data_IF_879407656779
#
_entry.id   IF_879407656779
#
_cell.length_a   1.000
_cell.length_b   1.000
_cell.length_c   1.000
_cell.angle_alpha   90.00
_cell.angle_beta   90.00
_cell.angle_gamma   90.00
#
_symmetry.space_group_name_H-M   'P 1'
#
loop_
_entity.id
_entity.type
_entity.pdbx_description
1 polymer ?
#
# COMPACT_ATOMS: atom_id res chain seq x y z
N UNK A 1 50.44 2.58 -32.79
CA UNK A 1 50.88 1.60 -34.16
C UNK A 1 49.79 0.12 -33.33
N UNK A 2 48.58 0.56 -34.12
CA UNK A 2 48.06 0.61 -35.02
C UNK A 2 47.72 -1.48 -35.61
N UNK A 3 46.38 -1.33 -35.59
CA UNK A 3 46.12 -2.24 -36.93
C UNK A 3 44.48 -1.88 -37.16
N UNK A 4 44.26 -0.85 -38.20
CA UNK A 4 43.01 -0.41 -38.59
C UNK A 4 43.02 -1.00 -39.91
N UNK A 5 41.93 -1.07 -40.58
CA UNK A 5 41.56 -1.54 -41.53
C UNK A 5 41.31 -2.90 -42.49
N UNK A 6 40.20 -3.02 -43.07
CA UNK A 6 38.65 -2.48 -43.16
C UNK A 6 38.01 -3.44 -44.33
N UNK A 7 37.17 -3.10 -44.66
CA UNK A 7 35.73 -3.27 -45.78
C UNK A 7 35.12 -4.61 -44.77
N UNK A 8 33.75 -4.23 -44.86
CA UNK A 8 33.00 -3.23 -45.91
C UNK A 8 31.77 -4.51 -46.63
N UNK A 9 30.60 -2.97 -46.32
CA UNK A 9 29.37 -3.01 -46.77
C UNK A 9 28.63 -4.12 -47.52
N UNK A 10 27.34 -4.31 -48.04
CA UNK A 10 25.78 -3.99 -47.80
C UNK A 10 25.01 -4.86 -48.21
N UNK A 11 23.74 -5.17 -48.03
CA UNK A 11 22.53 -4.51 -48.70
C UNK A 11 21.46 -4.60 -47.92
N UNK A 12 20.54 -3.74 -47.55
CA UNK A 12 19.06 -3.82 -47.47
C UNK A 12 18.06 -4.76 -47.72
N UNK A 13 16.49 -4.84 -46.78
CA UNK A 13 15.41 -5.09 -46.95
C UNK A 13 14.63 -4.48 -45.96
N UNK A 14 13.62 -4.03 -46.21
CA UNK A 14 12.73 -3.25 -45.46
C UNK A 14 11.37 -4.01 -44.81
N UNK A 15 11.01 -3.93 -43.72
CA UNK A 15 10.30 -4.48 -42.82
C UNK A 15 9.26 -3.39 -42.07
N UNK A 16 8.35 -3.02 -42.74
CA UNK A 16 7.03 -1.95 -42.21
C UNK A 16 6.95 -1.77 -40.62
N UNK A 17 6.93 -0.89 -40.33
CA UNK A 17 6.04 -0.09 -39.34
C UNK A 17 4.79 -0.58 -39.35
N UNK A 18 4.20 -0.19 -38.52
CA UNK A 18 2.61 -0.74 -38.05
C UNK A 18 2.14 0.38 -37.56
N UNK A 19 1.58 1.60 -38.03
CA UNK A 19 0.74 2.55 -37.44
C UNK A 19 -0.67 2.05 -37.05
N UNK A 20 -0.68 2.84 -36.31
CA UNK A 20 -2.25 2.88 -35.17
C UNK A 20 -2.78 4.59 -35.71
N UNK A 21 -4.09 4.46 -35.47
CA UNK A 21 -5.04 3.80 -35.21
C UNK A 21 -5.80 2.47 -35.60
N UNK A 22 -6.83 2.00 -35.59
CA UNK A 22 -7.92 0.73 -36.09
C UNK A 22 -9.20 1.59 -36.10
N UNK A 23 -9.79 1.31 -37.15
CA UNK A 23 -11.13 1.93 -37.77
C UNK A 23 -12.06 1.50 -37.14
N UNK A 24 -13.57 2.20 -37.02
CA UNK A 24 -14.35 1.39 -36.92
C UNK A 24 -15.48 0.53 -37.44
N UNK A 25 -14.63 -0.33 -38.23
CA UNK A 25 -15.03 -1.21 -39.18
C UNK A 25 -14.87 -2.48 -37.96
N UNK A 26 -13.95 -2.72 -37.21
CA UNK A 26 -13.77 -3.71 -36.54
C UNK A 26 -14.28 -4.46 -35.43
N UNK A 27 -15.26 -3.13 -34.79
CA UNK A 27 -16.32 -3.69 -34.18
C UNK A 27 -17.59 -3.73 -34.26
N UNK A 28 -17.84 -4.93 -35.04
CA UNK A 28 -19.54 -5.63 -35.08
C UNK A 28 -19.19 -7.36 -35.14
N UNK A 29 -19.60 -7.75 -34.20
CA UNK A 29 -19.90 -8.90 -34.19
C UNK A 29 -20.91 -9.54 -33.71
N UNK A 30 -21.93 -10.30 -34.35
CA UNK A 30 -23.35 -9.95 -33.77
C UNK A 30 -23.00 -11.44 -33.11
N UNK A 31 -24.22 -11.60 -31.71
CA UNK A 31 -24.43 -12.25 -30.86
C UNK A 31 -25.07 -13.73 -31.76
N UNK A 32 -24.36 -14.93 -31.52
CA UNK A 32 -25.00 -16.32 -32.14
C UNK A 32 -25.80 -16.66 -30.49
N UNK A 33 -27.04 -17.58 -31.01
CA UNK A 33 -27.80 -17.07 -29.90
C UNK A 33 -27.52 -18.76 -29.29
N UNK A 34 -28.31 -18.59 -27.73
CA UNK A 34 -28.35 -19.69 -27.36
C UNK A 34 -29.70 -20.74 -26.90
N UNK A 35 -29.28 -21.87 -26.98
CA UNK A 35 -30.34 -22.81 -26.97
C UNK A 35 -31.22 -23.15 -25.94
N UNK A 36 -32.56 -23.06 -26.12
CA UNK A 36 -33.47 -23.31 -25.41
C UNK A 36 -33.69 -24.92 -24.45
N UNK A 37 -34.11 -24.86 -23.72
CA UNK A 37 -34.81 -25.98 -22.85
C UNK A 37 -36.13 -26.02 -22.20
N UNK A 38 -36.81 -26.72 -22.32
CA UNK A 38 -38.41 -26.46 -22.11
C UNK A 38 -38.10 -26.81 -20.91
N UNK A 39 -39.38 -26.34 -20.23
CA UNK A 39 -40.11 -26.00 -18.88
C UNK A 39 -40.87 -27.28 -18.22
N UNK A 40 -40.56 -27.25 -17.23
CA UNK A 40 -42.01 -28.04 -16.20
C UNK A 40 -42.66 -27.71 -15.33
N UNK A 41 -43.93 -27.28 -14.98
CA UNK A 41 -44.87 -26.67 -14.54
C UNK A 41 -45.49 -26.96 -13.07
N UNK A 42 -45.82 -25.82 -12.18
CA UNK A 42 -46.69 -26.05 -10.93
C UNK A 42 -45.60 -24.94 -9.71
N UNK A 43 -46.34 -24.32 -8.98
CA UNK A 43 -47.59 -23.95 -8.75
C UNK A 43 -47.85 -22.81 -7.66
N UNK A 44 -49.34 -21.59 -8.73
CA UNK A 44 -49.81 -20.38 -7.78
C UNK A 44 -49.82 -20.50 -6.18
N UNK A 45 -49.94 -19.45 -5.50
CA UNK A 45 -50.48 -18.89 -4.68
C UNK A 45 -50.76 -17.51 -4.41
N UNK A 46 -51.63 -17.26 -4.78
CA UNK A 46 -51.50 -15.59 -4.09
C UNK A 46 -51.65 -15.44 -2.71
N UNK A 47 -50.92 -14.77 -2.35
CA UNK A 47 -52.07 -13.45 -0.57
C UNK A 47 -51.39 -11.95 -0.86
N UNK A 48 -53.23 -11.01 -1.31
CA UNK A 48 -53.45 -10.46 -0.89
C UNK A 48 -52.51 -8.91 -0.16
N UNK A 49 -53.10 -7.92 -0.83
CA UNK A 49 -52.46 -6.75 -0.28
C UNK A 49 -53.40 -6.13 1.09
N UNK A 50 -52.83 -5.63 1.87
CA UNK A 50 -53.51 -5.03 2.52
C UNK A 50 -52.59 -3.57 2.74
N UNK A 51 -53.17 -2.12 2.79
CA UNK A 51 -52.94 -0.82 3.23
C UNK A 51 -52.97 -0.61 5.00
N UNK A 52 -52.25 0.11 5.25
CA UNK A 52 -53.05 2.00 5.48
C UNK A 52 -52.18 2.68 5.65
N UNK A 53 -52.89 3.74 5.38
CA UNK A 53 -52.65 4.87 5.54
C UNK A 53 -51.79 5.91 6.67
N UNK A 54 -51.01 6.95 6.33
CA UNK A 54 -50.39 7.84 6.67
C UNK A 54 -50.57 8.50 8.32
N UNK A 55 -49.33 9.02 8.84
CA UNK A 55 -49.34 9.77 9.68
C UNK A 55 -47.87 10.47 10.24
N UNK A 56 -47.67 11.59 10.71
CA UNK A 56 -47.03 12.30 11.25
C UNK A 56 -45.85 12.54 10.66
N UNK A 57 -45.30 13.85 10.08
CA UNK A 57 -44.21 14.66 9.82
C UNK A 57 -43.59 14.92 11.52
N UNK A 58 -42.52 15.04 11.93
CA UNK A 58 -41.64 15.41 12.73
C UNK A 58 -40.19 15.69 12.20
N UNK A 59 -39.52 16.94 12.26
CA UNK A 59 -38.71 17.01 11.44
C UNK A 59 -36.76 16.04 12.74
N UNK A 60 -36.10 15.52 12.13
CA UNK A 60 -34.86 14.68 12.29
C UNK A 60 -33.36 16.57 12.54
N UNK A 61 -33.84 16.71 13.36
CA UNK A 61 -32.18 17.96 13.91
C UNK A 61 -31.46 16.71 14.11
N UNK A 62 -30.39 16.78 13.72
CA UNK A 62 -28.95 16.06 14.58
C UNK A 62 -28.30 15.83 13.11
N UNK A 63 -27.12 16.59 12.47
CA UNK A 63 -26.10 16.03 12.11
C UNK A 63 -25.37 16.05 12.99
N UNK A 64 -24.93 14.69 13.80
CA UNK A 64 -23.89 14.56 14.36
C UNK A 64 -22.45 14.97 14.10
N UNK A 65 -21.73 15.81 13.99
CA UNK A 65 -20.42 16.08 13.88
C UNK A 65 -19.58 15.36 14.60
N UNK A 66 -19.43 14.25 13.80
CA UNK A 66 -17.72 13.00 14.35
C UNK A 66 -16.75 14.27 14.66
N UNK A 67 -16.44 14.26 16.11
CA UNK A 67 -15.56 14.80 16.44
C UNK A 67 -14.45 14.28 16.03
N UNK A 68 -13.00 15.10 16.14
CA UNK A 68 -11.78 13.80 15.32
C UNK A 68 -11.58 13.40 16.90
N UNK A 69 -10.95 11.93 16.61
CA UNK A 69 -10.73 10.94 17.75
C UNK A 69 -9.15 11.48 18.33
N UNK A 70 -8.61 12.38 18.02
CA UNK A 70 -7.62 12.70 18.42
C UNK A 70 -7.36 13.36 19.77
N UNK A 71 -8.00 14.20 20.68
CA UNK A 71 -7.22 14.53 21.77
C UNK A 71 -7.78 13.55 23.03
N UNK A 72 -7.33 12.80 22.82
CA UNK A 72 -6.49 12.28 24.19
C UNK A 72 -5.62 10.92 24.15
N UNK A 73 -4.19 11.51 24.50
CA UNK A 73 -3.36 10.96 25.14
C UNK A 73 -2.01 11.87 24.82
N UNK A 74 -2.02 12.41 26.30
CA UNK A 74 -0.64 12.77 26.58
C UNK A 74 -0.19 12.68 27.39
N UNK A 75 0.57 11.71 27.75
CA UNK A 75 1.59 11.12 28.98
C UNK A 75 1.98 12.69 29.97
N UNK A 76 1.61 12.32 31.15
CA UNK A 76 2.50 13.02 32.18
C UNK A 76 4.11 12.62 32.02
N UNK A 77 5.09 14.13 31.91
CA UNK A 77 6.37 13.70 31.67
C UNK A 77 6.98 13.23 33.00
N UNK A 78 7.61 11.83 32.77
CA UNK A 78 8.12 11.52 34.12
C UNK A 78 9.37 11.77 34.59
N UNK A 79 9.88 12.57 35.67
CA UNK A 79 11.16 12.86 36.50
C UNK A 79 12.27 12.33 35.90
N UNK A 80 13.48 13.17 35.59
CA UNK A 80 14.91 12.46 35.23
C UNK A 80 15.46 11.64 35.69
N UNK A 81 15.88 10.71 35.33
CA UNK A 81 16.58 9.36 35.47
C UNK A 81 17.82 9.64 34.47
N UNK A 82 18.94 9.36 35.04
CA UNK A 82 19.88 9.39 34.84
C UNK A 82 20.24 8.29 32.89
N UNK A 83 20.30 8.81 31.74
CA UNK A 83 20.02 7.98 30.48
C UNK A 83 21.49 7.08 30.65
N UNK A 84 20.93 5.83 30.02
CA UNK A 84 21.91 5.15 29.32
C UNK A 84 22.09 5.18 28.28
N UNK A 85 23.64 5.23 27.84
CA UNK A 85 23.93 5.86 26.52
C UNK A 85 23.00 5.26 25.01
N UNK A 86 22.77 3.97 25.51
CA UNK A 86 21.91 3.43 24.60
C UNK A 86 20.59 4.13 24.72
N UNK A 87 19.87 4.56 25.38
CA UNK A 87 18.37 5.31 25.41
C UNK A 87 18.79 6.67 25.17
N UNK A 88 19.96 6.96 25.42
CA UNK A 88 20.35 8.65 24.71
C UNK A 88 20.02 8.45 23.56
N UNK A 89 20.72 7.26 22.51
CA UNK A 89 20.58 7.64 21.11
C UNK A 89 19.48 7.03 20.57
N UNK A 90 18.29 6.65 21.32
CA UNK A 90 16.79 6.01 20.81
C UNK A 90 16.07 6.71 21.40
N UNK A 91 16.37 7.88 21.84
CA UNK A 91 15.63 9.05 22.90
C UNK A 91 14.44 9.77 21.50
N UNK A 92 13.45 10.28 22.05
CA UNK A 92 12.54 10.90 21.26
C UNK A 92 13.05 11.84 19.72
N UNK A 93 14.34 12.70 21.08
CA UNK A 93 15.05 13.50 19.94
C UNK A 93 15.66 13.09 18.92
N UNK A 94 15.86 12.53 18.67
CA UNK A 94 16.44 11.18 17.78
C UNK A 94 15.64 11.04 16.55
N UNK A 95 14.35 10.37 16.86
CA UNK A 95 13.36 10.00 16.47
C UNK A 95 12.76 11.62 15.50
N UNK A 96 12.98 13.23 16.42
CA UNK A 96 12.14 14.17 16.05
C UNK A 96 13.29 14.50 14.63
N UNK A 97 14.53 14.45 15.22
CA UNK A 97 15.42 14.35 13.86
C UNK A 97 15.33 14.07 12.87
N UNK A 98 14.89 12.50 12.84
CA UNK A 98 14.57 11.85 11.77
C UNK A 98 13.51 12.31 10.62
N UNK A 99 12.52 12.88 11.81
CA UNK A 99 11.06 13.39 11.01
C UNK A 99 11.56 14.89 10.48
N UNK A 100 12.27 15.60 11.34
CA UNK A 100 12.87 16.75 10.56
C UNK A 100 13.46 16.57 9.41
N UNK A 101 14.54 15.46 8.70
CA UNK A 101 15.13 15.04 7.49
C UNK A 101 14.04 14.69 6.56
N UNK A 102 13.00 13.92 6.73
CA UNK A 102 12.04 13.76 6.40
C UNK A 102 11.60 14.41 5.79
N UNK A 103 11.07 15.59 6.54
CA UNK A 103 10.49 16.84 6.17
C UNK A 103 11.27 17.35 5.06
N UNK A 104 12.29 17.12 5.46
CA UNK A 104 13.97 18.21 4.22
C UNK A 104 13.57 17.71 2.95
N UNK A 105 13.29 16.40 2.95
CA UNK A 105 13.50 15.41 1.66
C UNK A 105 12.11 16.05 0.75
N UNK A 106 11.49 16.54 1.67
CA UNK A 106 9.91 16.85 0.40
C UNK A 106 8.94 16.20 1.02
N UNK A 107 8.98 15.63 1.91
CA UNK A 107 7.36 15.29 3.11
C UNK A 107 6.57 16.36 3.42
N UNK A 108 5.22 16.74 2.92
CA UNK A 108 4.79 17.75 3.47
C UNK A 108 3.77 17.41 3.90
N UNK A 109 2.89 16.23 4.68
CA UNK A 109 1.46 15.61 5.06
C UNK A 109 2.33 15.51 6.51
N UNK A 110 1.74 16.53 7.33
CA UNK A 110 2.03 16.79 8.95
C UNK A 110 1.17 15.05 9.54
N UNK A 111 0.46 14.40 8.67
CA UNK A 111 0.03 13.46 9.48
C UNK A 111 0.74 12.35 9.66
N UNK A 112 1.42 12.31 8.30
CA UNK A 112 2.20 11.29 8.21
C UNK A 112 3.66 11.24 8.99
N UNK A 113 3.92 12.33 9.31
CA UNK A 113 5.47 12.98 9.66
C UNK A 113 4.90 12.96 10.99
N UNK A 114 3.91 12.88 11.77
CA UNK A 114 3.12 12.72 12.90
C UNK A 114 3.57 11.32 13.39
N UNK A 115 2.59 10.07 12.22
CA UNK A 115 3.18 9.30 12.48
C UNK A 115 4.20 8.63 12.96
N UNK A 116 5.05 8.64 12.10
CA UNK A 116 6.78 8.14 12.30
C UNK A 116 7.04 8.86 13.39
N UNK A 117 6.84 10.32 14.36
CA UNK A 117 6.97 10.33 15.34
C UNK A 117 6.85 9.80 16.35
N UNK A 118 5.48 9.15 16.02
CA UNK A 118 4.87 8.10 17.22
C UNK A 118 5.92 7.15 17.21
N UNK A 119 5.87 6.24 16.37
CA UNK A 119 6.14 4.99 16.31
C UNK A 119 8.04 4.73 16.44
N UNK A 120 8.31 4.53 17.70
CA UNK A 120 9.68 3.96 18.30
C UNK A 120 10.28 2.60 17.33
N UNK A 121 10.92 3.54 15.91
CA UNK A 121 11.52 2.73 14.68
C UNK A 121 12.53 1.62 14.95
N UNK A 122 13.38 2.11 15.74
CA UNK A 122 14.31 1.24 17.01
C UNK A 122 13.82 -0.17 17.25
N UNK A 123 12.64 -0.27 17.70
CA UNK A 123 12.02 -1.61 18.04
C UNK A 123 11.92 -2.84 17.26
N UNK A 124 12.43 -2.24 15.89
CA UNK A 124 11.34 -3.02 14.72
C UNK A 124 12.88 -3.67 14.27
N UNK A 125 14.30 -3.32 14.66
CA UNK A 125 15.00 -4.10 14.06
C UNK A 125 16.02 -4.73 15.28
N UNK A 126 17.04 -5.22 14.74
CA UNK A 126 17.92 -5.75 15.63
C UNK A 126 18.31 -4.90 16.71
N UNK A 127 18.57 -5.15 17.73
CA UNK A 127 19.32 -4.21 19.00
C UNK A 127 20.96 -3.34 18.63
N UNK A 128 21.57 -4.64 17.57
CA UNK A 128 22.77 -3.74 17.15
C UNK A 128 22.61 -2.86 16.28
N UNK A 129 21.37 -2.68 15.23
CA UNK A 129 21.46 -1.53 14.90
C UNK A 129 20.24 -0.56 15.21
N UNK A 130 19.99 -0.35 16.78
CA UNK A 130 19.07 0.32 17.19
C UNK A 130 19.64 1.84 16.83
N UNK A 131 20.96 2.27 16.70
CA UNK A 131 21.37 3.26 16.89
C UNK A 131 21.07 4.14 15.51
N UNK A 132 21.35 3.08 14.60
CA UNK A 132 21.40 3.44 12.91
C UNK A 132 19.76 3.73 12.85
N UNK A 133 18.95 3.37 13.25
CA UNK A 133 17.12 2.95 13.13
C UNK A 133 16.58 4.15 12.68
N UNK A 134 17.32 5.32 13.27
CA UNK A 134 16.74 6.66 12.31
C UNK A 134 17.47 7.40 11.32
N UNK A 135 18.48 6.46 11.34
CA UNK A 135 19.28 7.04 9.77
C UNK A 135 18.61 7.19 8.50
N UNK A 136 18.25 7.77 7.75
CA UNK A 136 17.22 7.96 6.24
C UNK A 136 18.16 6.54 5.62
N UNK A 137 18.26 5.21 6.51
CA UNK A 137 18.56 4.17 5.45
C UNK A 137 17.74 3.08 5.73
N UNK A 138 18.02 2.10 4.64
CA UNK A 138 17.56 1.02 4.79
C UNK A 138 18.20 -0.51 5.62
N UNK A 139 17.92 -0.98 6.73
CA UNK A 139 18.17 -1.57 7.36
C UNK A 139 17.91 -3.00 7.10
N UNK A 140 19.57 -4.40 7.13
CA UNK A 140 18.90 -5.48 7.26
C UNK A 140 17.86 -5.98 8.43
N UNK A 141 17.05 -6.79 8.40
CA UNK A 141 16.28 -7.51 8.96
C UNK A 141 15.77 -8.93 9.13
N UNK A 142 16.94 -9.73 8.97
CA UNK A 142 16.97 -11.18 8.46
C UNK A 142 16.28 -11.40 6.95
N UNK A 143 16.85 -12.67 6.78
CA UNK A 143 15.46 -13.58 6.12
C UNK A 143 15.79 -12.63 4.32
N UNK A 144 16.55 -12.21 4.16
CA UNK A 144 17.38 -11.61 3.10
C UNK A 144 16.32 -10.21 2.46
N UNK A 145 15.55 -9.47 3.95
CA UNK A 145 14.76 -8.58 3.88
C UNK A 145 15.39 -6.96 5.00
N UNK A 146 14.69 -6.28 4.04
CA UNK A 146 15.41 -4.93 4.50
C UNK A 146 14.30 -4.55 5.24
N UNK A 147 13.95 -3.76 6.75
CA UNK A 147 13.18 -2.10 6.47
C UNK A 147 13.42 -1.24 5.61
N UNK A 148 12.59 -0.83 5.19
CA UNK A 148 12.33 0.74 4.29
C UNK A 148 12.95 1.97 5.03
N UNK A 149 13.79 2.72 3.76
CA UNK A 149 14.17 4.46 4.47
C UNK A 149 12.85 4.96 5.07
N UNK A 150 13.11 5.22 6.38
CA UNK A 150 12.27 6.46 6.45
C UNK A 150 11.45 7.62 5.54
N UNK A 151 12.31 7.88 4.94
CA UNK A 151 11.66 9.08 4.03
C UNK A 151 10.83 8.40 2.81
N UNK A 152 11.35 7.08 2.32
CA UNK A 152 10.05 6.09 1.32
C UNK A 152 8.91 5.78 1.44
N UNK A 153 9.23 5.36 2.99
CA UNK A 153 8.02 4.76 4.06
C UNK A 153 6.84 6.31 3.88
N UNK A 154 7.85 7.41 4.51
CA UNK A 154 6.87 8.59 4.49
C UNK A 154 6.18 8.97 2.94
N UNK A 155 7.20 8.77 2.23
CA UNK A 155 6.76 9.30 0.80
C UNK A 155 5.53 8.34 -0.02
N UNK A 156 5.81 6.95 0.52
CA UNK A 156 4.35 6.47 0.03
C UNK A 156 3.38 6.62 0.79
N UNK A 157 3.57 6.74 1.99
CA UNK A 157 2.22 6.58 2.48
C UNK A 157 1.53 8.66 2.77
N UNK A 158 2.34 9.22 2.27
CA UNK A 158 2.22 10.36 1.88
C UNK A 158 1.41 10.14 0.22
N UNK A 159 1.80 9.52 -0.65
CA UNK A 159 1.73 9.44 -2.09
C UNK A 159 -0.35 8.78 -2.13
N UNK A 160 -0.16 7.70 -1.09
CA UNK A 160 -1.68 7.04 -0.87
C UNK A 160 -2.86 7.72 0.25
N UNK A 161 -2.29 8.43 1.00
CA UNK A 161 -3.39 9.07 1.69
C UNK A 161 -3.77 10.58 1.23
N UNK A 162 -2.96 11.02 0.41
CA UNK A 162 -3.63 12.18 -0.53
C UNK A 162 -4.39 13.52 0.18
N UNK A 163 -3.73 13.41 1.70
CA UNK A 163 -4.68 14.54 2.39
C UNK A 163 -6.04 13.82 3.12
N UNK A 164 -5.94 12.81 2.64
CA UNK A 164 -7.56 12.23 3.42
C UNK A 164 -6.87 10.89 4.28
N UNK A 165 -7.91 10.87 5.59
CA UNK A 165 -7.85 9.91 6.49
C UNK A 165 -8.36 8.44 5.49
N UNK A 166 -7.74 7.52 6.12
CA UNK A 166 -8.07 6.06 5.65
C UNK A 166 -8.97 5.55 5.95
N UNK A 167 -9.82 4.47 5.29
CA UNK A 167 -10.93 3.49 6.40
C UNK A 167 -10.22 2.11 6.06
N UNK A 168 -9.75 1.56 5.05
CA UNK A 168 -9.02 0.23 4.95
C UNK A 168 -7.80 0.46 3.70
N UNK A 169 -6.72 -0.14 4.89
CA UNK A 169 -5.41 -0.27 4.10
C UNK A 169 -5.34 -1.57 3.66
N UNK A 170 -4.45 -2.19 2.59
CA UNK A 170 -3.59 -3.32 2.93
C UNK A 170 -1.99 -2.70 2.39
N UNK A 171 -1.63 -3.76 3.47
CA UNK A 171 0.35 -3.59 2.91
C UNK A 171 0.54 -4.76 2.63
N UNK A 172 1.21 -5.00 1.45
CA UNK A 172 1.89 -6.16 1.07
C UNK A 172 3.53 -6.13 1.45
N UNK A 173 3.94 -7.15 2.30
CA UNK A 173 5.50 -6.80 2.52
C UNK A 173 5.55 -6.41 4.16
N UNK A 174 4.79 -7.03 4.90
CA UNK A 174 4.89 -6.91 6.47
C UNK A 174 6.40 -6.71 6.75
N UNK A 175 6.81 -7.65 6.39
CA UNK A 175 8.46 -7.33 7.32
C UNK A 175 8.54 -7.76 8.42
N UNK A 176 9.20 -6.52 9.49
CA UNK A 176 9.43 -6.15 10.85
C UNK A 176 7.73 -5.67 11.20
N UNK A 177 7.49 -5.22 10.57
CA UNK A 177 6.12 -4.84 11.16
C UNK A 177 6.23 -3.05 11.36
N UNK A 178 6.93 -2.34 10.52
CA UNK A 178 7.29 -0.85 11.13
C UNK A 178 6.00 -0.09 10.30
N UNK A 179 5.87 -0.57 9.02
CA UNK A 179 5.23 0.80 8.30
C UNK A 179 3.35 0.59 8.74
N UNK A 180 3.32 -0.95 9.03
CA UNK A 180 1.75 -1.58 9.87
C UNK A 180 1.65 -0.51 10.68
N UNK A 181 2.93 -0.44 11.75
CA UNK A 181 2.34 0.76 12.56
C UNK A 181 2.70 1.67 12.51
N UNK A 182 3.21 2.55 11.52
CA UNK A 182 2.91 3.61 11.03
C UNK A 182 1.32 3.69 10.42
N UNK A 183 1.01 2.99 9.49
CA UNK A 183 -0.10 3.34 8.68
C UNK A 183 -1.44 3.05 9.75
N UNK A 184 -1.27 2.77 10.79
CA UNK A 184 -2.15 2.76 11.92
C UNK A 184 -2.69 3.48 12.65
N UNK A 185 -1.70 4.55 12.42
CA UNK A 185 -1.59 5.95 12.31
C UNK A 185 -2.80 6.72 11.33
N UNK A 186 -2.42 6.65 10.10
CA UNK A 186 -3.41 6.82 9.08
C UNK A 186 -4.44 6.14 8.49
N UNK A 187 -4.89 5.31 9.00
CA UNK A 187 -6.12 4.40 8.83
C UNK A 187 -7.02 3.58 10.08
N UNK A 188 -8.59 3.58 9.66
CA UNK A 188 -9.48 2.92 10.57
C UNK A 188 -8.88 1.88 10.90
N UNK A 189 -8.61 0.91 9.68
CA UNK A 189 -8.07 -0.73 9.78
C UNK A 189 -6.99 -0.75 8.30
N UNK A 190 -6.28 -1.49 9.12
CA UNK A 190 -4.61 -1.67 8.42
C UNK A 190 -4.30 -3.44 8.34
N UNK A 191 -4.57 -4.22 6.93
CA UNK A 191 -4.24 -5.34 6.47
C UNK A 191 -2.96 -5.35 6.15
N UNK A 192 -1.91 -6.24 6.69
CA UNK A 192 -0.60 -6.88 6.09
C UNK A 192 -0.36 -8.16 5.86
N UNK A 193 0.03 -8.32 4.70
CA UNK A 193 0.25 -9.71 4.30
C UNK A 193 1.56 -10.28 3.94
N UNK A 194 2.38 -10.89 4.88
CA UNK A 194 3.75 -11.54 4.62
C UNK A 194 3.92 -12.85 4.77
N UNK A 195 4.54 -13.02 3.09
CA UNK A 195 5.12 -14.31 2.88
C UNK A 195 6.08 -15.25 3.60
N UNK A 196 6.84 -14.57 4.42
CA UNK A 196 7.56 -14.90 5.38
C UNK A 196 7.51 -15.27 6.25
N UNK A 197 7.05 -16.38 6.99
CA UNK A 197 6.56 -16.74 8.32
C UNK A 197 7.36 -16.34 9.33
N UNK A 198 8.56 -16.46 9.61
CA UNK A 198 9.72 -16.23 10.68
C UNK A 198 9.35 -14.42 10.96
N UNK A 199 9.12 -13.87 9.49
CA UNK A 199 8.77 -12.41 9.57
C UNK A 199 7.46 -11.86 10.00
N UNK A 200 6.58 -12.54 10.08
CA UNK A 200 5.35 -13.04 10.12
C UNK A 200 5.19 -12.68 12.17
N UNK A 201 6.02 -14.19 12.52
CA UNK A 201 5.83 -13.81 13.64
C UNK A 201 6.69 -12.90 13.89
N UNK A 202 7.66 -12.31 13.50
CA UNK A 202 8.47 -10.78 14.14
C UNK A 202 7.72 -9.92 14.42
N UNK A 203 6.27 -9.81 13.33
CA UNK A 203 5.94 -8.72 13.19
C UNK A 203 4.63 -8.61 14.27
N UNK A 204 4.04 -9.88 14.49
CA UNK A 204 3.48 -9.75 15.87
C UNK A 204 4.11 -9.70 16.60
N UNK A 205 5.56 -10.01 17.73
CA UNK A 205 6.19 -9.62 18.16
C UNK A 205 6.67 -8.60 18.38
N UNK A 206 7.06 -7.46 17.40
CA UNK A 206 6.90 -6.48 17.70
C UNK A 206 5.97 -5.26 17.76
N UNK A 207 4.70 -5.33 16.78
CA UNK A 207 3.57 -4.86 17.47
C UNK A 207 2.80 -4.99 18.98
N UNK A 208 2.79 -5.86 19.06
CA UNK A 208 2.16 -6.35 20.61
C UNK A 208 2.23 -5.25 21.44
N UNK A 209 3.27 -5.14 21.66
CA UNK A 209 3.89 -3.82 22.70
C UNK A 209 3.10 -2.77 22.37
N UNK A 210 3.25 -2.16 21.79
CA UNK A 210 2.49 -0.84 20.94
C UNK A 210 0.64 -0.96 20.81
N UNK A 211 -0.06 -1.93 21.00
CA UNK A 211 -1.39 -2.36 21.27
C UNK A 211 -2.52 -1.50 20.62
N UNK A 212 -1.85 -1.84 19.09
CA UNK A 212 -2.71 -0.87 18.19
C UNK A 212 -3.27 -2.10 17.76
N UNK A 213 -4.87 -1.72 17.97
CA UNK A 213 -6.24 -3.26 18.22
C UNK A 213 -6.51 -2.96 16.05
N UNK A 214 -6.16 -1.74 15.56
CA UNK A 214 -6.67 -2.33 13.77
C UNK A 214 -5.48 -2.55 13.07
N UNK A 215 -4.36 -3.25 13.91
CA UNK A 215 -3.74 -3.75 12.69
C UNK A 215 -3.94 -5.52 12.64
N UNK A 216 -4.28 -5.92 11.42
CA UNK A 216 -4.54 -7.46 11.06
C UNK A 216 -3.63 -7.97 10.53
N UNK A 217 -2.65 -8.76 10.97
CA UNK A 217 -1.19 -9.60 10.12
C UNK A 217 -1.83 -10.85 9.33
N UNK A 218 -1.53 -11.08 7.85
CA UNK A 218 -2.40 -12.25 7.81
C UNK A 218 -0.47 -13.11 6.84
N UNK A 219 -0.39 -13.87 7.38
CA UNK A 219 0.51 -15.04 6.49
C UNK A 219 -0.11 -15.33 5.43
N UNK A 220 0.48 -14.97 3.94
CA UNK A 220 0.12 -15.61 2.43
C UNK A 220 0.91 -14.56 1.52
N UNK A 221 0.17 -14.82 0.34
CA UNK A 221 1.02 -14.83 -0.53
C UNK A 221 0.28 -13.31 -1.04
N UNK A 222 1.36 -12.08 -0.28
CA UNK A 222 0.45 -11.02 -0.80
C UNK A 222 0.29 -10.49 -2.36
N UNK A 223 0.79 -11.11 -3.77
CA UNK A 223 0.21 -10.89 -4.94
C UNK A 223 -1.12 -11.17 -5.47
N UNK A 224 -1.26 -12.37 -4.34
CA UNK A 224 -3.21 -12.41 -4.39
C UNK A 224 -3.68 -11.31 -3.75
N UNK A 225 -3.37 -10.68 -3.09
CA UNK A 225 -4.00 -9.40 -1.82
C UNK A 225 -5.10 -9.64 -0.94
N UNK A 226 -5.48 -9.77 -0.29
CA UNK A 226 -7.05 -9.75 0.61
C UNK A 226 -8.29 -10.04 0.14
N UNK A 227 -8.83 -10.47 -0.96
CA UNK A 227 -10.30 -10.26 -1.64
C UNK A 227 -11.31 -10.50 -0.48
N UNK A 228 -11.04 -11.45 0.63
CA UNK A 228 -11.54 -10.87 1.86
C UNK A 228 -12.35 -10.33 2.71
N UNK A 229 -11.58 -9.37 3.09
CA UNK A 229 -11.30 -8.10 2.70
C UNK A 229 -11.25 -6.83 2.43
N UNK A 230 -11.39 -6.86 0.78
CA UNK A 230 -11.61 -5.90 -0.20
C UNK A 230 -12.72 -5.77 0.22
N UNK A 231 -12.91 -4.06 -0.90
CA UNK A 231 -12.47 -3.23 -1.25
C UNK A 231 -11.37 -2.46 -0.05
N UNK A 232 -10.20 -1.58 -0.67
CA UNK A 232 -9.36 -0.99 -0.03
C UNK A 232 -9.13 0.31 -0.31
N UNK A 233 -9.17 1.15 0.58
CA UNK A 233 -9.18 3.22 -0.01
C UNK A 233 -7.88 3.10 -0.38
N UNK A 234 -6.57 2.61 0.02
CA UNK A 234 -5.64 2.35 -0.06
C UNK A 234 -4.87 0.95 -0.55
N UNK A 235 -3.93 0.60 -1.22
CA UNK A 235 -2.62 -0.29 -1.15
C UNK A 235 -0.95 0.18 -1.62
N UNK A 236 -0.50 -0.09 -0.62
CA UNK A 236 0.80 0.07 -0.10
C UNK A 236 1.86 -1.62 -0.87
N UNK A 237 2.23 -1.26 -1.42
CA UNK A 237 3.64 -2.72 -1.61
C UNK A 237 4.76 -2.20 -1.22
N UNK A 238 5.29 -3.20 -0.13
CA UNK A 238 6.69 -2.74 0.48
C UNK A 238 7.49 -3.97 -0.51
N UNK A 239 7.44 -3.95 -1.83
CA UNK A 239 8.52 -5.14 -2.72
C UNK A 239 8.17 -4.66 -3.77
N UNK A 240 9.23 -5.32 -4.64
CA UNK A 240 9.34 -4.38 -5.81
C UNK A 240 8.84 -5.62 -7.19
N UNK A 241 7.69 -5.35 -8.16
CA UNK A 241 7.53 -6.64 -9.09
C UNK A 241 7.86 -5.57 -10.38
N UNK A 242 7.82 -6.82 -11.37
CA UNK A 242 7.91 -5.95 -12.84
C UNK A 242 7.01 -5.10 -13.31
N UNK A 243 5.28 -5.68 -12.57
CA UNK A 243 4.18 -5.26 -12.38
C UNK A 243 3.13 -5.00 -11.68
N UNK A 244 2.26 -4.39 -11.37
CA UNK A 244 1.43 -4.39 -10.24
C UNK A 244 0.52 -5.45 -10.17
N UNK A 245 0.75 -6.41 -9.79
CA UNK A 245 -0.45 -7.35 -9.96
C UNK A 245 -2.01 -7.02 -9.63
N UNK A 246 -2.65 -7.54 -10.85
CA UNK A 246 -4.39 -7.14 -11.96
C UNK A 246 -5.27 -7.90 -10.26
N UNK A 247 -4.88 -8.69 -9.04
CA UNK A 247 -5.51 -8.88 -8.10
C UNK A 247 -5.64 -7.55 -7.15
N UNK A 248 -4.70 -6.42 -7.33
CA UNK A 248 -4.65 -5.52 -6.25
C UNK A 248 -5.37 -4.80 -6.65
N UNK A 249 -5.02 -4.20 -8.45
CA UNK A 249 -5.93 -3.12 -9.25
C UNK A 249 -7.25 -3.65 -8.80
N UNK A 250 -7.82 -4.60 -8.87
CA UNK A 250 -9.15 -5.16 -8.39
C UNK A 250 -9.29 -5.09 -6.98
N UNK A 251 -9.10 -5.30 -6.46
CA UNK A 251 -9.36 -4.54 -4.69
C UNK A 251 -9.05 -3.68 -4.45
N UNK A 252 -8.37 -2.26 -5.21
CA UNK A 252 -8.44 -0.91 -4.70
C UNK A 252 -9.75 -0.38 -5.26
N UNK A 253 -10.80 0.15 -4.10
CA UNK A 253 -11.77 1.23 -4.44
C UNK A 253 -12.03 1.80 -5.09
N UNK A 254 -12.93 2.19 -5.67
CA UNK A 254 -12.67 3.19 -6.46
C UNK A 254 -12.94 4.82 -5.67
N UNK A 255 -12.14 5.44 -6.50
CA UNK A 255 -11.21 6.63 -5.97
C UNK A 255 -10.09 6.32 -4.97
N UNK A 256 -9.48 4.87 -5.35
CA UNK A 256 -8.66 4.57 -4.09
C UNK A 256 -7.36 4.58 -4.70
N UNK A 257 -5.90 4.49 -3.81
CA UNK A 257 -4.80 4.86 -4.71
C UNK A 257 -3.96 3.28 -4.29
N UNK A 258 -3.42 2.98 -4.76
CA UNK A 258 -2.23 1.81 -5.03
C UNK A 258 -0.97 2.46 -4.87
N UNK A 259 0.24 2.41 -4.06
CA UNK A 259 0.96 3.08 -4.33
C UNK A 259 2.55 1.66 -4.11
N UNK A 260 3.38 1.41 -5.31
CA UNK A 260 4.03 0.42 -5.75
C UNK A 260 5.75 0.74 -6.31
N UNK A 261 6.70 0.31 -5.87
CA UNK A 261 8.13 0.10 -6.40
C UNK A 261 7.85 -0.76 -7.40
N UNK A 262 8.13 -0.47 -8.95
CA UNK A 262 8.20 -1.58 -10.05
C UNK A 262 9.08 -1.19 -11.09
N UNK A 263 9.75 -2.64 -11.58
CA UNK A 263 11.25 -2.55 -11.72
C UNK A 263 10.78 -2.65 -13.33
N UNK A 264 12.01 -2.43 -14.03
CA UNK A 264 12.19 -2.63 -15.55
C UNK A 264 12.47 -3.96 -15.60
N UNK A 265 12.13 -4.57 -17.14
CA UNK A 265 12.27 -5.51 -17.71
C UNK A 265 14.00 -6.11 -18.00
N UNK A 266 14.53 -4.67 -17.56
CA UNK A 266 16.08 -4.38 -18.39
C UNK A 266 16.63 -4.97 -16.88
N UNK A 267 16.31 -4.51 -15.59
CA UNK A 267 17.09 -5.37 -14.41
C UNK A 267 17.58 -4.26 -13.82
N UNK A 268 18.14 -2.86 -13.63
CA UNK A 268 18.47 -1.56 -13.12
C UNK A 268 17.89 -0.92 -12.77
N UNK A 269 15.91 -0.40 -12.91
CA UNK A 269 15.64 0.37 -12.33
C UNK A 269 14.32 0.48 -11.88
N UNK A 270 13.77 0.33 -10.59
CA UNK A 270 12.99 0.36 -10.12
C UNK A 270 12.38 2.69 -10.14
N UNK A 271 11.18 2.44 -10.33
CA UNK A 271 10.53 3.35 -9.73
C UNK A 271 9.42 3.63 -8.98
N UNK A 272 9.05 4.35 -8.14
CA UNK A 272 7.97 3.93 -7.33
C UNK A 272 6.38 4.74 -8.18
N UNK A 273 5.35 3.83 -8.50
CA UNK A 273 4.45 4.41 -9.60
C UNK A 273 2.92 4.28 -8.56
N UNK A 274 2.67 5.42 -8.24
CA UNK A 274 0.85 5.42 -8.22
C UNK A 274 0.03 5.06 -8.97
N UNK A 275 -0.82 4.11 -8.71
CA UNK A 275 -1.86 4.16 -9.11
C UNK A 275 -3.27 4.28 -8.94
N UNK A 276 -4.48 5.36 -9.50
CA UNK A 276 -5.50 6.16 -8.79
C UNK A 276 -6.40 4.92 -9.74
N UNK A 277 -7.87 4.72 -8.99
CA UNK A 277 -8.81 3.89 -9.51
C UNK A 277 -10.00 4.43 -10.00
N UNK A 278 -9.78 5.03 -11.24
CA UNK A 278 -11.11 6.28 -11.73
C UNK A 278 -12.04 5.66 -11.96
N UNK A 279 -12.48 4.55 -12.25
CA UNK A 279 -13.59 3.83 -12.10
C UNK A 279 -13.72 2.02 -12.06
N UNK A 280 -14.55 1.51 -11.86
CA UNK A 280 -14.98 -0.02 -12.40
C UNK A 280 -13.60 -0.60 -13.53
N UNK A 281 -13.73 -0.14 -14.25
CA UNK A 281 -12.72 -0.57 -15.66
C UNK A 281 -11.39 0.23 -15.66
N UNK A 282 -11.28 1.27 -15.17
CA UNK A 282 -10.06 2.20 -15.69
C UNK A 282 -9.26 2.63 -14.45
N UNK A 283 -7.86 2.80 -14.08
CA UNK A 283 -6.83 3.21 -13.72
C UNK A 283 -6.36 4.31 -14.11
N UNK A 284 -5.40 4.93 -13.55
CA UNK A 284 -4.62 5.99 -13.74
C UNK A 284 -3.59 5.74 -13.33
N UNK A 285 -2.34 5.84 -14.05
CA UNK A 285 -0.82 5.40 -13.77
C UNK A 285 0.07 6.18 -13.53
N UNK A 286 1.15 7.33 -12.81
CA UNK A 286 1.74 8.03 -12.59
C UNK A 286 3.07 7.25 -12.10
N UNK A 287 4.13 7.69 -13.19
CA UNK A 287 6.08 7.48 -12.16
C UNK A 287 5.91 7.89 -11.41
N UNK A 288 7.16 7.90 -10.62
CA UNK A 288 7.79 9.19 -10.02
C UNK A 288 9.27 8.63 -9.62
N UNK A 289 9.81 9.15 -8.49
CA UNK A 289 11.03 8.86 -7.70
C UNK A 289 11.77 7.31 -8.09
N UNK A 290 12.92 7.24 -8.36
CA UNK A 290 13.77 6.33 -8.37
C UNK A 290 13.53 5.39 -6.93
N UNK A 291 13.39 4.22 -6.66
CA UNK A 291 13.09 3.49 -5.69
C UNK A 291 13.96 2.53 -5.82
N UNK A 292 14.61 1.37 -4.58
CA UNK A 292 15.11 0.39 -4.43
C UNK A 292 14.57 -0.28 -3.78
N UNK A 293 13.88 -1.61 -3.75
CA UNK A 293 13.60 -2.68 -3.12
C UNK A 293 13.68 -3.98 -3.25
N UNK A 294 13.58 -5.01 -2.50
CA UNK A 294 13.33 -6.75 -2.47
C UNK A 294 12.13 -6.65 -3.19
N UNK A 295 12.58 -7.75 -3.93
CA UNK A 295 11.65 -8.07 -5.37
C UNK A 295 10.25 -9.01 -4.49
N UNK A 296 9.05 -8.67 -5.45
CA UNK A 296 7.86 -9.14 -4.96
C UNK A 296 7.77 -10.43 -5.56
N UNK A 297 8.04 -11.20 -4.08
CA UNK A 297 7.79 -13.12 -4.78
C UNK A 297 6.29 -13.93 -4.51
N UNK A 298 6.33 -15.03 -5.22
CA UNK A 298 4.60 -15.25 -5.01
C UNK A 298 5.03 -16.62 -4.01
N UNK A 299 3.92 -17.52 -3.37
CA UNK A 299 3.98 -18.10 -2.87
C UNK A 299 4.53 -17.94 -1.24
N UNK A 300 4.41 -18.55 -0.41
CA UNK A 300 4.79 -18.25 1.38
C UNK A 300 5.75 -19.33 1.53
N UNK A 301 6.80 -18.89 2.37
CA UNK A 301 7.95 -19.59 3.08
C UNK A 301 8.19 -19.64 4.33
#
# INVERSE_FOLDING_TARGET
>A
MDAWLAAGAACMSAGRAKRFPLGLSDVMREPRGAPVLPGVAGSASASTATKPTLGGTRPREGVEQMRPFFDRMVPASPAAVPLSTQLALTSERVRQRMVERVRASGVADARVLAALAAIPRHQFVDPGLAAQAYEDAALPIGHQQTISKPSVVARMLELVAAGHALEKVLEIGTGCGYQAAVLSHLARDVYSVERVKPLYERAKTNLRPLRVPNIRLHYGDGRLGLPSAAPFDAIVIAAAGFDVPAALLEQLAIGGRLVAPVGSRSGNEQVLTLVERVSSAQWRESQLDRVFFVPLKSGVI
#
